data_IF_987319082953
#
_entry.id   IF_987319082953
#
_cell.length_a   1.000
_cell.length_b   1.000
_cell.length_c   1.000
_cell.angle_alpha   90.00
_cell.angle_beta   90.00
_cell.angle_gamma   90.00
#
_symmetry.space_group_name_H-M   'P 1'
#
loop_
_entity.id
_entity.type
_entity.pdbx_description
1 polymer ?
#
# COMPACT_ATOMS: atom_id res chain seq x y z
N UNK A 1 29.01 0.91 25.65
CA UNK A 1 28.07 -1.11 25.76
C UNK A 1 27.32 -1.50 24.20
N UNK A 2 27.17 -0.11 23.18
CA UNK A 2 27.09 -0.64 21.82
C UNK A 2 28.34 -1.17 21.12
N UNK A 3 29.62 -0.82 21.33
CA UNK A 3 30.82 -1.45 20.69
C UNK A 3 30.86 -2.83 20.90
N UNK A 4 30.89 -3.76 22.12
CA UNK A 4 30.96 -4.63 22.55
C UNK A 4 29.99 -5.86 22.12
N UNK A 5 28.40 -5.12 21.46
CA UNK A 5 27.83 -6.11 20.91
C UNK A 5 28.24 -6.57 19.35
N UNK A 6 28.92 -5.09 18.94
CA UNK A 6 29.19 -5.67 17.45
C UNK A 6 30.47 -6.60 17.63
N UNK A 7 31.31 -6.35 17.86
CA UNK A 7 32.61 -7.23 17.89
C UNK A 7 32.16 -8.05 18.20
N UNK A 8 31.05 -9.02 19.00
CA UNK A 8 30.53 -9.95 19.45
C UNK A 8 29.89 -10.64 17.99
N UNK A 9 28.96 -9.86 17.14
CA UNK A 9 28.28 -10.49 15.97
C UNK A 9 29.39 -10.73 14.97
N UNK A 10 30.95 -9.75 14.73
CA UNK A 10 31.44 -10.19 14.00
C UNK A 10 32.78 -11.38 14.03
N UNK A 11 32.75 -11.56 15.01
CA UNK A 11 33.64 -12.78 15.28
C UNK A 11 32.50 -13.82 15.20
N UNK A 12 31.31 -13.91 15.68
CA UNK A 12 30.48 -15.27 15.30
C UNK A 12 30.75 -15.49 13.58
N UNK A 13 30.20 -14.20 12.57
CA UNK A 13 30.55 -14.78 11.53
C UNK A 13 31.60 -15.23 10.27
N UNK A 14 33.02 -14.70 11.61
CA UNK A 14 34.19 -15.20 11.05
C UNK A 14 34.95 -16.61 11.14
N UNK A 15 34.05 -17.10 12.16
CA UNK A 15 34.21 -18.56 12.54
C UNK A 15 33.60 -19.52 11.91
N UNK A 16 32.16 -19.52 11.37
CA UNK A 16 31.38 -20.00 10.84
C UNK A 16 31.98 -20.12 9.04
N UNK A 17 32.73 -20.10 8.58
CA UNK A 17 33.44 -20.16 7.27
C UNK A 17 34.64 -20.87 7.37
N UNK A 18 35.16 -21.31 8.54
CA UNK A 18 35.95 -21.66 8.72
C UNK A 18 35.96 -23.22 8.46
N UNK A 19 34.71 -23.68 8.71
CA UNK A 19 34.20 -25.11 8.72
C UNK A 19 34.13 -25.67 6.97
N UNK A 20 34.64 -24.88 6.04
CA UNK A 20 35.34 -25.84 4.95
C UNK A 20 36.00 -26.91 5.74
N UNK A 21 35.69 -27.91 6.01
CA UNK A 21 36.11 -29.17 5.74
C UNK A 21 35.94 -29.96 5.26
N UNK A 22 36.71 -29.92 3.74
CA UNK A 22 37.06 -30.80 3.34
C UNK A 22 36.34 -32.51 3.32
N UNK A 23 34.81 -32.49 2.71
CA UNK A 23 34.67 -33.95 3.34
C UNK A 23 34.92 -34.58 1.64
N UNK A 24 36.26 -35.21 2.05
CA UNK A 24 36.48 -36.48 1.08
C UNK A 24 35.14 -37.19 0.56
N UNK A 25 34.86 -37.24 -0.71
CA UNK A 25 34.40 -38.56 -1.61
C UNK A 25 35.15 -39.30 -1.92
N UNK A 26 35.12 -40.58 -1.23
CA UNK A 26 35.47 -41.83 -2.29
C UNK A 26 34.80 -42.06 -3.19
N UNK A 27 35.45 -42.76 -4.37
CA UNK A 27 34.63 -43.10 -5.63
C UNK A 27 33.68 -43.78 -5.70
N UNK A 28 32.50 -43.53 -5.48
CA UNK A 28 31.23 -44.07 -5.92
C UNK A 28 31.29 -43.17 -6.92
N UNK A 29 30.54 -44.16 -8.23
CA UNK A 29 29.85 -43.69 -9.78
C UNK A 29 29.83 -42.20 -10.04
N UNK A 30 31.05 -41.72 -10.97
CA UNK A 30 30.80 -40.06 -11.43
C UNK A 30 29.08 -39.98 -12.07
N UNK A 31 28.42 -39.23 -11.45
CA UNK A 31 27.04 -39.21 -11.17
C UNK A 31 26.73 -38.50 -12.31
N UNK A 32 25.89 -38.88 -13.44
CA UNK A 32 25.79 -37.70 -14.69
C UNK A 32 24.63 -36.67 -14.21
N UNK A 33 25.05 -35.43 -14.61
CA UNK A 33 24.35 -34.42 -14.76
C UNK A 33 22.86 -34.58 -15.11
N UNK A 34 22.17 -33.86 -14.40
CA UNK A 34 20.61 -34.07 -14.69
C UNK A 34 20.60 -33.70 -16.06
N UNK A 35 19.91 -33.87 -16.96
CA UNK A 35 19.59 -32.92 -18.52
C UNK A 35 19.03 -32.20 -18.64
N UNK A 36 18.54 -30.95 -19.39
CA UNK A 36 18.12 -30.11 -19.79
C UNK A 36 16.80 -30.12 -19.67
N UNK A 37 16.05 -31.21 -20.26
CA UNK A 37 14.56 -31.93 -20.34
C UNK A 37 14.38 -31.89 -19.00
N UNK A 38 15.20 -32.86 -18.17
CA UNK A 38 14.33 -33.42 -16.90
C UNK A 38 14.69 -31.75 -16.03
N UNK A 39 15.53 -31.21 -15.72
CA UNK A 39 15.10 -29.87 -15.29
C UNK A 39 14.09 -28.78 -15.28
N UNK A 40 14.18 -28.57 -17.18
CA UNK A 40 13.12 -28.24 -17.58
C UNK A 40 11.24 -28.98 -16.92
N UNK A 41 11.52 -29.89 -16.76
CA UNK A 41 10.12 -30.83 -16.01
C UNK A 41 10.11 -30.64 -14.64
N UNK A 42 11.03 -30.87 -13.78
CA UNK A 42 10.95 -30.57 -12.66
C UNK A 42 10.58 -28.97 -12.28
N UNK A 43 10.82 -28.46 -12.84
CA UNK A 43 10.72 -26.80 -12.74
C UNK A 43 9.29 -26.75 -13.14
N UNK A 44 8.83 -27.17 -14.34
CA UNK A 44 6.98 -26.94 -14.57
C UNK A 44 6.08 -27.67 -13.40
N UNK A 45 6.76 -29.24 -12.84
CA UNK A 45 6.59 -29.81 -11.72
C UNK A 45 6.09 -28.78 -10.26
N UNK A 46 6.86 -28.07 -10.17
CA UNK A 46 7.21 -27.45 -9.55
C UNK A 46 6.53 -25.66 -9.33
N UNK A 47 6.26 -25.74 -10.72
CA UNK A 47 5.56 -24.26 -10.82
C UNK A 47 3.94 -25.02 -10.81
N UNK A 48 3.34 -25.67 -11.31
CA UNK A 48 2.01 -25.74 -11.35
C UNK A 48 1.10 -25.66 -10.08
N UNK A 49 1.53 -26.43 -9.05
CA UNK A 49 0.56 -26.18 -7.31
C UNK A 49 1.39 -24.47 -6.99
N UNK A 50 2.09 -23.81 -7.22
CA UNK A 50 2.88 -22.18 -6.91
C UNK A 50 1.23 -21.68 -8.02
N UNK A 51 1.22 -21.62 -8.99
CA UNK A 51 0.26 -21.30 -9.67
C UNK A 51 -1.24 -21.51 -8.84
N UNK A 52 -1.83 -22.66 -8.48
CA UNK A 52 -2.80 -22.96 -7.98
C UNK A 52 -2.63 -22.09 -6.42
N UNK A 53 -1.37 -22.26 -5.56
CA UNK A 53 -1.51 -21.34 -4.27
C UNK A 53 -1.55 -19.59 -4.84
N UNK A 54 -1.10 -19.24 -5.84
CA UNK A 54 -1.00 -17.56 -6.00
C UNK A 54 -2.33 -17.16 -6.27
N UNK A 55 -3.59 -18.24 -7.21
CA UNK A 55 -4.42 -17.94 -7.37
C UNK A 55 -5.29 -17.67 -5.79
N UNK A 56 -5.31 -18.62 -5.14
CA UNK A 56 -5.84 -18.81 -3.84
C UNK A 56 -5.43 -17.64 -3.02
N UNK A 57 -4.17 -17.06 -3.32
CA UNK A 57 -3.63 -16.19 -2.44
C UNK A 57 -4.18 -14.73 -2.71
N UNK A 58 -4.12 -14.37 -4.13
CA UNK A 58 -4.65 -13.31 -4.76
C UNK A 58 -5.98 -12.93 -4.26
N UNK A 59 -6.98 -14.15 -4.24
CA UNK A 59 -8.17 -14.10 -4.17
C UNK A 59 -8.45 -13.67 -2.65
N UNK A 60 -8.27 -14.51 -1.92
CA UNK A 60 -8.38 -14.34 -0.80
C UNK A 60 -7.90 -13.05 -0.02
N UNK A 61 -6.93 -12.51 -0.62
CA UNK A 61 -6.41 -11.32 0.01
C UNK A 61 -7.04 -10.30 -0.32
N UNK A 62 -7.68 -10.16 -1.91
CA UNK A 62 -8.48 -9.52 -2.01
C UNK A 62 -10.13 -9.01 -1.29
N UNK A 63 -10.37 -10.29 -0.91
CA UNK A 63 -11.64 -10.55 -0.39
C UNK A 63 -11.94 -10.30 0.99
N UNK A 64 -10.86 -10.24 1.57
CA UNK A 64 -10.45 -10.63 3.25
C UNK A 64 -10.26 -9.09 3.22
N UNK A 65 -9.24 -8.53 2.26
CA UNK A 65 -9.04 -7.03 2.18
C UNK A 65 -9.70 -6.30 1.98
N UNK A 66 -10.73 -6.15 1.28
CA UNK A 66 -11.85 -5.54 0.89
C UNK A 66 -12.84 -5.88 1.72
N UNK A 67 -13.33 -6.85 2.78
CA UNK A 67 -14.20 -6.78 3.67
C UNK A 67 -13.72 -6.15 4.47
N UNK A 68 -12.28 -6.32 5.38
CA UNK A 68 -11.90 -5.29 6.04
C UNK A 68 -11.42 -3.96 5.74
N UNK A 69 -11.12 -4.10 5.23
CA UNK A 69 -11.21 -1.92 4.57
C UNK A 69 -12.63 -1.92 5.12
N UNK A 70 -13.78 -2.17 4.60
CA UNK A 70 -15.17 -1.63 4.70
C UNK A 70 -15.88 -1.74 6.42
N UNK A 71 -15.29 -2.76 6.92
CA UNK A 71 -15.81 -3.21 8.32
C UNK A 71 -14.92 -2.10 9.23
N UNK A 72 -13.49 -2.47 9.56
CA UNK A 72 -12.54 -1.57 9.90
C UNK A 72 -12.05 -0.06 10.16
N UNK A 73 -12.36 0.05 8.39
CA UNK A 73 -12.40 1.37 7.96
C UNK A 73 -13.43 2.11 8.61
N UNK A 74 -14.40 1.69 8.19
CA UNK A 74 -16.04 2.66 9.09
C UNK A 74 -16.06 2.03 10.66
N UNK A 75 -15.32 1.29 11.86
CA UNK A 75 -15.77 1.22 12.49
C UNK A 75 -14.62 2.09 13.73
N UNK A 76 -13.07 1.57 12.87
CA UNK A 76 -11.69 1.48 13.96
C UNK A 76 -11.21 2.97 13.11
N UNK A 77 -11.22 3.28 11.67
CA UNK A 77 -10.58 4.26 11.11
C UNK A 77 -9.39 3.82 10.67
N UNK A 78 -9.39 2.32 10.74
CA UNK A 78 -8.30 1.82 10.47
C UNK A 78 -7.65 1.86 8.94
N UNK A 79 -6.36 2.04 9.00
CA UNK A 79 -6.00 2.29 7.33
C UNK A 79 -6.00 0.94 6.35
N UNK A 80 -6.21 1.77 4.80
CA UNK A 80 -6.54 0.70 4.20
C UNK A 80 -5.13 -0.35 4.10
N UNK A 81 -4.17 0.32 4.03
CA UNK A 81 -2.45 -0.67 4.10
C UNK A 81 -2.53 -1.94 4.95
N UNK A 82 -3.03 -1.35 6.13
CA UNK A 82 -3.47 -2.42 7.14
C UNK A 82 -4.83 -3.36 7.22
N UNK A 83 -6.31 -2.83 6.17
CA UNK A 83 -6.35 -4.01 5.63
C UNK A 83 -5.82 -4.81 4.47
N UNK A 84 -5.24 -4.68 3.76
CA UNK A 84 -4.57 -5.27 2.73
C UNK A 84 -3.57 -6.21 3.56
N UNK A 85 -2.47 -5.92 4.38
CA UNK A 85 -1.55 -6.63 5.21
C UNK A 85 -2.36 -7.35 5.95
N UNK A 86 -3.72 -7.52 6.28
CA UNK A 86 -4.74 -8.27 6.90
C UNK A 86 -4.94 -9.57 6.27
N UNK A 87 -5.72 -8.95 4.34
CA UNK A 87 -5.48 -9.85 3.58
C UNK A 87 -4.25 -10.60 3.57
N UNK A 88 -3.22 -10.12 3.18
CA UNK A 88 -2.09 -10.64 2.93
C UNK A 88 -1.80 -11.81 3.98
N UNK A 89 -1.69 -11.52 5.09
CA UNK A 89 -2.09 -12.52 6.33
C UNK A 89 -2.95 -13.91 6.60
N UNK A 90 -3.58 -13.37 5.99
CA UNK A 90 -5.06 -14.37 5.68
C UNK A 90 -4.89 -15.53 4.44
N UNK A 91 -4.20 -14.47 3.45
CA UNK A 91 -4.33 -15.60 2.13
C UNK A 91 -3.03 -16.65 2.12
N UNK A 92 -2.02 -16.34 3.33
CA UNK A 92 -0.55 -17.12 3.31
C UNK A 92 -1.24 -17.79 3.87
N UNK A 93 -2.16 -17.83 5.23
CA UNK A 93 -2.89 -19.06 6.37
C UNK A 93 -3.40 -20.07 5.18
N UNK A 94 -4.02 -19.39 3.91
CA UNK A 94 -5.16 -20.01 3.77
C UNK A 94 -4.95 -20.83 2.80
N UNK A 95 -3.53 -20.41 1.96
CA UNK A 95 -2.63 -21.23 1.11
C UNK A 95 -1.85 -22.46 1.36
N UNK A 96 -1.43 -21.92 2.47
CA UNK A 96 -1.14 -23.24 3.95
C UNK A 96 -1.45 -24.20 4.01
N UNK A 97 -3.02 -23.80 4.19
CA UNK A 97 -3.79 -24.85 4.18
C UNK A 97 -4.58 -26.19 3.65
N UNK A 98 -5.05 -24.85 2.27
CA UNK A 98 -5.30 -25.55 1.29
C UNK A 98 -4.11 -26.27 0.66
N UNK A 99 -2.80 -26.62 0.64
CA UNK A 99 -1.64 -26.92 -0.16
C UNK A 99 -1.32 -28.05 -0.58
N UNK A 100 -2.63 -29.13 0.40
CA UNK A 100 -2.92 -30.43 -0.37
C UNK A 100 -4.00 -30.66 -0.86
N UNK A 101 -4.81 -29.65 -0.87
CA UNK A 101 -5.84 -29.50 -2.03
C UNK A 101 -5.23 -29.02 -3.32
N UNK A 102 -4.17 -28.06 -3.68
CA UNK A 102 -3.58 -27.60 -4.48
C UNK A 102 -2.65 -28.75 -5.11
N UNK A 103 -2.23 -29.55 -4.44
CA UNK A 103 -1.34 -30.66 -5.10
C UNK A 103 -1.88 -31.89 -5.01
N UNK A 104 -2.88 -32.13 -4.96
CA UNK A 104 -3.99 -32.92 -5.19
C UNK A 104 -4.96 -32.58 -6.66
N UNK A 105 -4.69 -31.29 -6.88
CA UNK A 105 -5.10 -30.92 -8.08
C UNK A 105 -4.44 -30.65 -8.99
N UNK A 106 -2.97 -30.40 -8.42
CA UNK A 106 -1.72 -31.06 -9.60
C UNK A 106 -1.84 -31.72 -10.12
N UNK A 107 -1.74 -32.76 -9.59
CA UNK A 107 -1.59 -34.35 -9.50
C UNK A 107 -2.35 -34.77 -10.39
N UNK A 108 -3.57 -34.28 -10.56
CA UNK A 108 -4.28 -34.97 -11.48
C UNK A 108 -4.39 -33.96 -12.53
N UNK A 109 -3.58 -32.99 -13.11
CA UNK A 109 -3.26 -32.65 -14.84
C UNK A 109 -2.20 -33.31 -15.54
N UNK A 110 -1.11 -34.60 -15.12
CA UNK A 110 -1.03 -35.41 -15.67
C UNK A 110 0.37 -35.07 -15.75
N UNK A 111 0.89 -34.24 -15.21
CA UNK A 111 2.21 -33.84 -15.97
C UNK A 111 3.64 -34.73 -15.90
N UNK A 112 4.31 -34.71 -17.11
CA UNK A 112 5.41 -35.07 -16.92
C UNK A 112 6.35 -35.51 -15.75
N UNK A 113 6.76 -36.77 -15.49
CA UNK A 113 7.71 -36.78 -14.58
C UNK A 113 9.18 -36.74 -14.38
N UNK A 114 9.63 -35.81 -13.65
CA UNK A 114 11.14 -35.91 -14.11
C UNK A 114 11.96 -36.64 -14.12
N UNK A 115 11.47 -37.50 -13.43
CA UNK A 115 12.41 -39.12 -13.24
C UNK A 115 14.14 -38.69 -12.48
N UNK A 116 13.88 -37.99 -11.77
CA UNK A 116 15.23 -37.50 -11.12
C UNK A 116 15.80 -38.32 -9.89
N UNK A 117 17.00 -38.75 -9.87
CA UNK A 117 17.10 -39.31 -8.22
C UNK A 117 17.47 -38.67 -7.04
N UNK A 118 17.37 -39.20 -6.24
CA UNK A 118 17.50 -38.44 -4.84
C UNK A 118 18.63 -37.42 -5.07
N UNK A 119 20.08 -38.39 -5.24
CA UNK A 119 20.93 -37.48 -5.55
C UNK A 119 21.30 -36.34 -6.34
N UNK A 120 20.40 -36.78 -7.57
CA UNK A 120 20.47 -35.48 -8.86
C UNK A 120 19.21 -34.22 -8.29
N UNK A 121 18.74 -34.37 -7.28
CA UNK A 121 17.87 -33.57 -6.51
C UNK A 121 18.09 -32.89 -5.59
N UNK A 122 19.28 -32.89 -5.17
CA UNK A 122 20.35 -32.69 -4.08
C UNK A 122 21.00 -31.70 -5.29
N UNK A 123 21.10 -31.47 -5.73
CA UNK A 123 22.26 -30.92 -6.78
C UNK A 123 22.06 -29.06 -7.33
N UNK A 124 22.50 -28.73 -6.83
CA UNK A 124 22.52 -26.64 -6.84
C UNK A 124 21.95 -26.80 -7.88
N UNK A 125 21.93 -27.17 -9.02
CA UNK A 125 21.42 -26.88 -10.42
C UNK A 125 19.66 -27.29 -10.51
N UNK A 126 19.49 -27.99 -9.82
CA UNK A 126 17.92 -28.46 -9.89
C UNK A 126 17.18 -27.83 -8.64
N UNK A 127 17.73 -27.68 -7.52
CA UNK A 127 17.16 -27.16 -6.38
C UNK A 127 17.11 -25.40 -6.92
N UNK A 128 17.77 -24.77 -7.92
CA UNK A 128 18.23 -23.67 -8.48
C UNK A 128 16.40 -23.40 -9.41
N UNK A 129 16.60 -24.72 -10.56
CA UNK A 129 15.98 -24.70 -11.19
C UNK A 129 14.35 -24.91 -10.65
N UNK A 130 14.30 -25.79 -9.84
CA UNK A 130 12.88 -25.65 -8.98
C UNK A 130 12.35 -24.37 -8.00
N UNK A 131 13.27 -23.74 -7.76
CA UNK A 131 12.86 -22.77 -7.17
C UNK A 131 12.54 -21.62 -8.08
N UNK A 132 12.97 -21.54 -9.44
CA UNK A 132 12.67 -20.85 -10.44
C UNK A 132 11.68 -20.76 -10.88
N UNK A 133 10.98 -22.24 -10.89
CA UNK A 133 9.91 -22.93 -11.46
C UNK A 133 8.56 -22.16 -10.24
N UNK A 134 9.06 -22.44 -9.03
CA UNK A 134 8.09 -22.22 -7.85
C UNK A 134 7.53 -20.63 -8.09
N UNK A 135 8.77 -20.03 -8.34
CA UNK A 135 8.78 -17.74 -7.99
C UNK A 135 7.74 -17.55 -9.72
N UNK A 136 8.31 -17.91 -10.43
CA UNK A 136 7.23 -18.33 -11.81
C UNK A 136 6.15 -18.86 -11.90
N UNK A 137 5.87 -19.93 -11.23
CA UNK A 137 4.45 -20.09 -10.91
C UNK A 137 3.42 -19.31 -9.84
N UNK A 138 4.29 -18.85 -8.74
CA UNK A 138 3.86 -17.91 -7.79
C UNK A 138 3.02 -16.89 -8.80
N UNK A 139 3.72 -16.23 -9.60
CA UNK A 139 3.85 -14.88 -10.13
C UNK A 139 2.19 -14.92 -11.40
N UNK A 140 2.82 -15.92 -12.54
CA UNK A 140 1.45 -16.40 -12.50
C UNK A 140 0.15 -16.84 -12.49
N UNK A 141 0.16 -17.37 -11.01
CA UNK A 141 -0.90 -17.88 -10.34
C UNK A 141 -1.07 -16.06 -9.91
N UNK A 142 -0.57 -15.69 -9.34
CA UNK A 142 -1.00 -14.21 -8.62
C UNK A 142 -1.22 -13.00 -9.78
N UNK A 143 -0.84 -13.36 -11.00
CA UNK A 143 -1.37 -12.69 -12.20
C UNK A 143 -3.25 -13.30 -12.50
N UNK A 144 -3.13 -14.17 -12.77
CA UNK A 144 -4.38 -15.10 -13.24
C UNK A 144 -5.29 -14.38 -11.75
N UNK A 145 -5.11 -14.23 -10.43
CA UNK A 145 -5.45 -14.09 -9.40
C UNK A 145 -6.17 -12.61 -9.31
N UNK A 146 -5.21 -12.02 -9.72
CA UNK A 146 -5.66 -9.97 -10.25
C UNK A 146 -6.70 -10.22 -11.17
N UNK A 147 -7.13 -10.76 -12.31
CA UNK A 147 -8.20 -10.86 -12.93
C UNK A 147 -9.35 -10.93 -12.58
N UNK A 148 -9.31 -11.57 -10.93
CA UNK A 148 -10.47 -11.15 -10.09
C UNK A 148 -11.11 -9.71 -9.65
N UNK A 149 -10.11 -8.50 -9.39
CA UNK A 149 -10.21 -7.53 -9.75
C UNK A 149 -10.53 -6.75 -10.62
N UNK A 150 -10.45 -7.26 -11.86
CA UNK A 150 -11.44 -6.82 -13.24
C UNK A 150 -13.24 -7.20 -13.14
N UNK A 151 -12.90 -8.39 -12.63
CA UNK A 151 -14.80 -8.58 -12.52
C UNK A 151 -15.29 -8.41 -11.13
N UNK A 152 -14.39 -7.99 -10.36
CA UNK A 152 -15.52 -6.79 -9.29
C UNK A 152 -15.41 -5.29 -9.59
N UNK A 153 -16.77 -5.41 -10.35
CA UNK A 153 -17.70 -3.83 -10.54
C UNK A 153 -17.79 -2.92 -9.10
N UNK A 154 -17.50 -2.10 -9.37
CA UNK A 154 -17.05 -0.60 -8.33
C UNK A 154 -18.33 -0.54 -7.79
N UNK A 155 -18.98 -0.66 -6.86
CA UNK A 155 -19.79 -0.10 -6.04
C UNK A 155 -19.04 1.44 -5.39
N UNK A 156 -19.66 2.48 -5.66
CA UNK A 156 -19.53 3.96 -5.62
C UNK A 156 -18.38 4.31 -4.75
N UNK A 157 -17.37 4.93 -5.37
CA UNK A 157 -15.79 5.06 -5.12
C UNK A 157 -15.45 5.95 -4.01
N UNK A 158 -14.36 5.40 -3.36
CA UNK A 158 -14.10 5.48 -1.93
C UNK A 158 -12.31 6.23 -2.59
N UNK A 159 -12.04 7.21 -1.96
CA UNK A 159 -11.05 8.26 -2.66
C UNK A 159 -9.74 7.39 -3.06
N UNK A 160 -8.94 8.18 -3.77
CA UNK A 160 -7.39 7.68 -4.24
C UNK A 160 -6.59 7.12 -3.43
N UNK A 161 -5.83 6.52 -3.50
CA UNK A 161 -4.53 5.72 -2.78
C UNK A 161 -3.55 5.81 -3.90
N UNK A 162 -2.67 6.59 -3.88
CA UNK A 162 -1.15 6.65 -3.88
C UNK A 162 -0.13 5.91 -3.66
N UNK A 163 0.23 5.04 -4.01
CA UNK A 163 1.45 4.28 -3.80
C UNK A 163 2.92 4.85 -3.98
N UNK A 164 3.84 5.04 -2.85
CA UNK A 164 4.72 5.83 -3.27
C UNK A 164 6.09 4.86 -2.12
N UNK A 165 6.97 4.02 -2.61
CA UNK A 165 7.59 3.59 -2.50
C UNK A 165 9.32 4.15 -2.37
N UNK A 166 9.31 4.98 -1.41
CA UNK A 166 10.74 5.28 -0.76
C UNK A 166 10.72 6.53 0.39
N UNK A 167 11.14 6.05 1.48
CA UNK A 167 11.98 6.78 2.40
C UNK A 167 11.82 6.31 3.88
N UNK A 168 12.74 5.43 4.69
CA UNK A 168 12.64 5.35 5.98
C UNK A 168 12.92 6.91 7.02
N UNK A 169 12.11 7.58 6.81
CA UNK A 169 12.39 8.59 8.00
C UNK A 169 10.62 8.86 8.67
N UNK A 170 10.75 9.21 9.84
CA UNK A 170 9.57 9.70 10.98
C UNK A 170 8.40 10.86 10.32
N UNK A 171 7.34 10.60 10.64
CA UNK A 171 5.96 11.75 10.69
C UNK A 171 5.56 10.93 9.25
N UNK A 172 4.09 10.75 9.95
CA UNK A 172 2.74 11.46 8.88
C UNK A 172 3.06 12.47 8.04
N UNK A 173 2.63 11.09 6.87
CA UNK A 173 1.96 12.50 5.60
C UNK A 173 2.04 11.35 4.04
N UNK A 174 0.62 11.56 3.60
CA UNK A 174 0.31 11.69 2.45
C UNK A 174 -0.20 10.74 1.26
N UNK A 175 -0.43 10.62 0.58
CA UNK A 175 -1.62 12.11 -0.35
C UNK A 175 -2.82 11.16 -0.97
N UNK A 176 -4.42 12.41 -0.99
CA UNK A 176 -5.43 12.05 -1.65
C UNK A 176 -5.39 12.88 -2.81
N UNK A 177 -5.35 12.37 -3.98
CA UNK A 177 -6.34 13.14 -5.19
C UNK A 177 -5.26 12.51 -6.57
N UNK A 178 -6.19 11.76 -7.32
CA UNK A 178 -6.53 11.92 -9.08
C UNK A 178 -7.35 12.32 -8.77
N UNK A 179 -7.92 13.66 -9.68
CA UNK A 179 -8.34 14.56 -10.02
C UNK A 179 -8.96 14.31 -11.21
N UNK A 180 -10.69 15.61 -11.83
CA UNK A 180 -11.32 16.95 -11.13
C UNK A 180 -12.80 16.32 -12.25
N UNK A 181 -14.06 17.09 -11.74
CA UNK A 181 -14.18 18.64 -12.23
C UNK A 181 -14.38 19.17 -11.17
N UNK A 182 -14.89 21.15 -10.87
CA UNK A 182 -14.90 21.66 -11.13
C UNK A 182 -14.35 23.05 -10.36
N UNK A 183 -14.06 24.37 -10.87
CA UNK A 183 -13.37 25.07 -10.78
C UNK A 183 -14.34 26.26 -10.49
N UNK A 184 -15.98 25.44 -10.57
CA UNK A 184 -16.87 26.18 -10.13
C UNK A 184 -17.49 26.04 -8.86
N UNK A 185 -17.13 24.92 -8.35
CA UNK A 185 -17.72 24.42 -6.78
C UNK A 185 -16.72 25.46 -5.67
N UNK A 186 -15.54 25.91 -5.97
CA UNK A 186 -14.71 26.64 -5.21
C UNK A 186 -15.76 28.22 -5.45
N UNK A 187 -15.63 28.96 -6.69
CA UNK A 187 -16.37 30.26 -6.68
C UNK A 187 -17.81 29.94 -6.04
N UNK A 188 -18.50 29.25 -6.21
CA UNK A 188 -19.63 28.60 -5.36
C UNK A 188 -19.95 28.90 -4.02
N UNK A 189 -19.11 28.27 -3.19
CA UNK A 189 -18.79 28.10 -1.91
C UNK A 189 -18.31 29.18 -1.73
N UNK A 190 -17.15 30.30 -2.40
CA UNK A 190 -17.12 31.56 -1.66
C UNK A 190 -18.92 32.38 -1.77
N UNK A 191 -19.21 32.44 -2.27
CA UNK A 191 -20.41 33.12 -2.72
C UNK A 191 -21.49 32.94 -1.65
N UNK A 192 -21.54 31.44 -1.05
CA UNK A 192 -22.55 30.50 -0.44
C UNK A 192 -22.77 31.61 0.99
N UNK A 193 -22.42 32.63 2.03
CA UNK A 193 -22.47 33.25 2.70
C UNK A 193 -21.68 34.37 2.52
N UNK A 194 -21.64 35.52 2.91
CA UNK A 194 -21.18 36.96 3.46
C UNK A 194 -20.00 37.23 3.73
N UNK A 195 -19.53 36.11 4.35
CA UNK A 195 -18.19 35.67 5.38
C UNK A 195 -18.12 33.90 5.20
N UNK A 196 -17.10 33.81 4.39
CA UNK A 196 -16.83 32.17 4.34
C UNK A 196 -15.14 31.63 4.63
N UNK A 197 -15.01 31.00 5.72
CA UNK A 197 -14.10 30.43 5.84
C UNK A 197 -13.45 29.06 5.97
N UNK A 198 -12.28 28.81 4.91
CA UNK A 198 -11.71 27.41 4.42
C UNK A 198 -10.78 27.17 5.33
N UNK A 199 -11.54 26.32 6.44
CA UNK A 199 -10.84 25.73 7.70
C UNK A 199 -10.17 23.92 7.38
N UNK A 200 -9.41 24.04 8.11
CA UNK A 200 -8.68 22.73 8.23
C UNK A 200 -8.92 22.12 10.18
N UNK A 201 -9.40 21.17 10.67
CA UNK A 201 -9.53 20.30 11.96
C UNK A 201 -8.29 20.16 12.05
N UNK A 202 -7.92 20.66 13.46
CA UNK A 202 -6.51 21.01 14.69
C UNK A 202 -5.86 21.91 13.65
N UNK A 203 -6.06 22.97 13.53
CA UNK A 203 -5.46 24.48 12.99
C UNK A 203 -5.89 25.26 13.86
N UNK A 204 -4.70 25.66 14.43
CA UNK A 204 -4.64 26.70 15.66
C UNK A 204 -5.26 28.37 15.22
N UNK A 205 -4.31 28.24 13.83
CA UNK A 205 -4.78 29.47 13.48
C UNK A 205 -6.37 29.35 12.24
N UNK A 206 -6.59 28.78 12.00
CA UNK A 206 -8.32 28.20 11.66
C UNK A 206 -9.16 28.78 13.07
N UNK A 207 -9.01 28.20 14.21
CA UNK A 207 -9.15 28.02 15.33
C UNK A 207 -9.70 29.02 16.14
N UNK A 208 -8.82 30.02 16.18
CA UNK A 208 -8.76 31.56 16.12
C UNK A 208 -9.20 32.29 15.43
N UNK A 209 -9.33 32.13 14.10
CA UNK A 209 -10.62 32.99 13.32
C UNK A 209 -11.59 32.82 13.26
N UNK A 210 -11.77 31.03 13.77
CA UNK A 210 -13.41 31.12 13.49
C UNK A 210 -14.07 31.76 15.05
N UNK A 211 -13.10 32.05 16.53
CA UNK A 211 -13.18 32.35 17.65
C UNK A 211 -13.48 33.80 17.42
N UNK A 212 -12.81 34.38 16.76
CA UNK A 212 -12.49 36.45 16.65
C UNK A 212 -13.60 36.67 15.89
N UNK A 213 -14.02 35.49 14.76
CA UNK A 213 -15.64 36.15 13.88
C UNK A 213 -16.97 35.80 15.05
N UNK A 214 -16.63 34.85 15.94
CA UNK A 214 -18.14 34.62 16.79
C UNK A 214 -18.15 35.82 17.58
N UNK A 215 -16.77 36.27 18.38
CA UNK A 215 -16.49 37.15 19.17
C UNK A 215 -16.74 38.67 18.64
N UNK A 216 -16.89 38.65 17.49
CA UNK A 216 -17.69 39.81 16.66
C UNK A 216 -18.87 39.84 15.82
N UNK A 217 -19.56 38.59 16.50
CA UNK A 217 -20.57 38.80 16.17
C UNK A 217 -21.28 38.28 14.75
N UNK A 218 -19.98 37.94 14.08
CA UNK A 218 -20.02 37.74 12.69
C UNK A 218 -20.63 36.41 12.10
N UNK A 219 -21.60 36.13 11.21
CA UNK A 219 -22.15 35.32 11.00
C UNK A 219 -20.98 34.31 10.15
N UNK A 220 -20.37 33.57 9.73
CA UNK A 220 -19.84 32.89 8.86
C UNK A 220 -20.14 31.29 8.18
N UNK A 221 -19.85 30.86 7.15
CA UNK A 221 -19.44 29.47 6.74
C UNK A 221 -18.35 29.06 6.31
N UNK A 222 -17.95 27.74 7.57
CA UNK A 222 -17.16 26.84 7.37
C UNK A 222 -17.19 25.76 6.00
N UNK A 223 -16.03 25.68 5.20
CA UNK A 223 -15.88 25.13 4.10
C UNK A 223 -14.81 24.10 4.59
N UNK A 224 -14.63 23.31 4.01
CA UNK A 224 -12.90 22.28 4.32
C UNK A 224 -12.30 22.38 3.36
N UNK A 225 -11.01 23.10 4.10
CA UNK A 225 -10.07 23.92 3.18
C UNK A 225 -9.06 22.81 2.39
N UNK A 226 -9.71 21.52 2.70
CA UNK A 226 -8.41 20.51 1.80
C UNK A 226 -9.35 20.07 0.12
N UNK A 227 -10.30 20.44 0.25
CA UNK A 227 -11.15 19.67 -0.96
C UNK A 227 -10.66 21.35 -1.96
N UNK A 228 -10.72 22.32 -1.51
CA UNK A 228 -10.53 23.47 -2.04
C UNK A 228 -9.03 23.87 -2.27
N UNK A 229 -8.03 23.33 -1.76
CA UNK A 229 -6.36 23.63 -1.47
C UNK A 229 -6.09 24.11 -2.86
N UNK A 230 -6.35 23.37 -3.93
CA UNK A 230 -5.65 23.73 -5.41
C UNK A 230 -6.48 24.77 -6.35
N UNK A 231 -7.57 25.23 -6.03
CA UNK A 231 -8.40 26.34 -6.58
C UNK A 231 -8.31 27.37 -5.70
N UNK A 232 -7.90 27.44 -4.30
CA UNK A 232 -7.46 28.01 -3.42
C UNK A 232 -6.31 29.21 -3.61
N UNK A 233 -5.58 28.12 -3.76
CA UNK A 233 -3.59 28.34 -4.29
C UNK A 233 -4.08 29.28 -5.91
N UNK A 234 -4.65 28.83 -6.72
CA UNK A 234 -4.88 29.43 -7.95
C UNK A 234 -5.49 30.85 -7.86
N UNK A 235 -6.60 31.47 -6.54
CA UNK A 235 -6.99 31.91 -6.85
C UNK A 235 -6.47 33.62 -5.63
N UNK A 236 -5.53 32.34 -4.52
CA UNK A 236 -4.83 33.92 -3.50
C UNK A 236 -3.42 33.69 -3.61
N UNK A 237 -2.65 32.69 -4.51
CA UNK A 237 -1.22 32.63 -4.60
C UNK A 237 -1.27 32.13 -3.33
N UNK A 238 -1.51 31.19 -2.59
CA UNK A 238 -1.29 30.64 -0.90
C UNK A 238 -2.13 29.73 -0.85
N UNK A 239 -1.30 28.56 -0.46
CA UNK A 239 -1.93 26.95 0.07
C UNK A 239 -2.68 27.05 1.57
N UNK A 240 -1.97 28.12 2.23
CA UNK A 240 -1.98 27.88 3.63
C UNK A 240 -3.84 28.02 4.07
N UNK A 241 -3.98 27.26 5.38
CA UNK A 241 -5.38 27.55 6.35
C UNK A 241 -4.69 28.50 7.19
N UNK A 242 -5.78 29.09 7.34
CA UNK A 242 -7.67 29.31 7.39
C UNK A 242 -6.98 30.03 5.95
N UNK A 243 -8.18 30.23 5.34
CA UNK A 243 -8.34 31.45 3.96
C UNK A 243 -9.70 31.59 4.11
N UNK A 244 -9.78 32.80 4.20
CA UNK A 244 -10.67 34.03 4.46
C UNK A 244 -11.30 34.84 3.57
N UNK A 245 -12.85 34.52 2.99
CA UNK A 245 -13.35 35.15 1.72
C UNK A 245 -14.49 36.16 2.42
N UNK A 246 -14.57 37.39 2.40
CA UNK A 246 -15.86 38.23 2.72
C UNK A 246 -16.11 39.11 1.12
N UNK A 247 -17.61 38.60 1.04
CA UNK A 247 -18.52 39.08 -0.15
C UNK A 247 -17.28 38.53 -1.66
N UNK A 248 -17.21 37.21 -1.78
CA UNK A 248 -16.12 37.14 -2.92
C UNK A 248 -14.53 37.52 -3.01
N UNK A 249 -14.03 38.20 -2.12
CA UNK A 249 -12.83 39.10 -1.97
C UNK A 249 -11.82 38.20 -1.23
N UNK A 250 -11.05 37.90 -1.21
CA UNK A 250 -10.33 37.16 -0.31
C UNK A 250 -9.69 37.92 0.38
N UNK A 251 -9.45 37.76 1.72
CA UNK A 251 -8.71 39.05 2.82
C UNK A 251 -7.70 38.54 3.50
N UNK A 252 -7.31 37.05 3.42
CA UNK A 252 -5.95 36.68 4.05
C UNK A 252 -6.42 35.46 4.64
N UNK A 253 -4.49 34.75 5.33
CA UNK A 253 -4.84 33.34 5.71
C UNK A 253 -4.62 33.50 7.12
N UNK A 254 -5.03 34.82 7.76
CA UNK A 254 -5.10 35.16 9.17
C UNK A 254 -6.10 36.10 9.22
N UNK A 255 -7.31 36.07 10.25
CA UNK A 255 -7.88 37.12 10.56
C UNK A 255 -7.35 38.20 11.47
N UNK A 256 -7.52 39.30 10.81
CA UNK A 256 -6.98 40.48 11.18
C UNK A 256 -8.52 41.33 12.45
N UNK A 257 -8.10 41.16 13.64
CA UNK A 257 -9.33 41.87 14.73
C UNK A 257 -9.95 43.22 13.99
N UNK A 258 -11.27 43.62 14.11
CA UNK A 258 -11.73 44.94 13.84
C UNK A 258 -11.52 45.05 12.29
N UNK A 259 -11.23 44.03 11.31
CA UNK A 259 -11.59 44.29 9.54
C UNK A 259 -13.04 44.51 9.55
N UNK A 260 -13.63 44.23 10.08
CA UNK A 260 -15.29 44.85 9.11
C UNK A 260 -15.36 45.82 10.33
N UNK A 261 -14.85 46.72 11.48
CA UNK A 261 -15.23 47.91 12.43
C UNK A 261 -14.91 48.57 11.20
N UNK A 262 -13.76 48.38 10.40
CA UNK A 262 -12.73 49.44 9.16
C UNK A 262 -13.22 49.11 7.62
N UNK A 263 -14.37 48.18 7.50
CA UNK A 263 -15.04 48.30 6.32
C UNK A 263 -16.45 48.54 6.34
N UNK A 264 -16.76 49.24 7.65
CA UNK A 264 -17.79 49.95 8.26
C UNK A 264 -18.05 51.50 7.45
N UNK A 265 -18.76 50.72 5.87
CA UNK A 265 -18.93 52.68 5.88
C UNK A 265 -19.11 53.97 6.35
N UNK A 266 -18.35 54.59 6.89
CA UNK A 266 -18.26 56.26 7.55
C UNK A 266 -19.64 56.79 7.02
N UNK A 267 -20.12 56.85 7.66
CA UNK A 267 -21.74 57.58 7.37
C UNK A 267 -21.19 59.05 7.65
#
# INVERSE_FOLDING_TARGET
MKRAAQELCRHAHVNHLSRCRVFSSMPGKAQEAPSKQQLRTHALQSAVPMIGFGIVDCVVMTQVGSTMDAVLGARLGISSITAAAIGLFCSDSCGVLFGGTIESFAGRLGLPSANLTSEQLEMPETKRMGTLGRLVGVQLGVLLGSTTLLLQGKPPEKLPQVEDENAATSTTDLPLQDMPPNVASTAAAVKTADVVVFARPGCPFCEEAENQLLDEGVAFNKVPHAVHRANLLEMTSSPAAPSIWVKGRYIGNKYQPGFFAREAPTQ
#
